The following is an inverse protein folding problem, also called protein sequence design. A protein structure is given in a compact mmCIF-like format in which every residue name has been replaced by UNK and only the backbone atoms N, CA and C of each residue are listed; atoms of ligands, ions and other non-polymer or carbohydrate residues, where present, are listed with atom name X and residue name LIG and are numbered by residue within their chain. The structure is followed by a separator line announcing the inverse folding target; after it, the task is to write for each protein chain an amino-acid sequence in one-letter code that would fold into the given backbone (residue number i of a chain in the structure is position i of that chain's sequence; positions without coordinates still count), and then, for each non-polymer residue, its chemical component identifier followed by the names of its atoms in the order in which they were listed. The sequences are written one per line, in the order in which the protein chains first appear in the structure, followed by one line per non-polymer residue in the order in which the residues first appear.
data_IF_691141331948
#
_entry.id   IF_691141331948
#
_cell.length_a   1.000
_cell.length_b   1.000
_cell.length_c   1.000
_cell.angle_alpha   90.00
_cell.angle_beta   90.00
_cell.angle_gamma   90.00
#
_symmetry.space_group_name_H-M   'P 1'
#
loop_
_entity.id
_entity.type
_entity.pdbx_description
1 polymer ?
#
# COMPACT_ATOMS: atom_id res chain seq x y z
N UNK A 1 -15.70 -9.90 12.10
CA UNK A 1 -15.18 -9.98 10.81
C UNK A 1 -15.40 -8.68 9.80
N UNK A 2 -14.03 -8.28 9.11
CA UNK A 2 -14.44 -7.07 8.44
C UNK A 2 -13.58 -7.99 7.07
N UNK A 3 -14.32 -7.63 6.29
CA UNK A 3 -13.90 -7.78 4.58
C UNK A 3 -13.93 -6.98 3.96
N UNK A 4 -12.85 -6.14 3.15
CA UNK A 4 -12.87 -4.90 2.97
C UNK A 4 -12.31 -5.21 1.50
N UNK A 5 -12.84 -5.53 0.20
CA UNK A 5 -12.84 -5.85 -1.24
C UNK A 5 -13.40 -5.05 -2.00
N UNK A 6 -12.97 -3.60 -2.29
CA UNK A 6 -12.96 -3.09 -3.00
C UNK A 6 -11.84 -2.55 -4.18
N UNK A 7 -11.93 -2.97 -5.03
CA UNK A 7 -11.16 -2.99 -6.38
C UNK A 7 -11.94 -2.45 -7.69
N UNK A 8 -12.39 -1.07 -7.34
CA UNK A 8 -13.10 -0.61 -8.31
C UNK A 8 -12.79 -0.06 -9.49
N UNK A 9 -11.63 0.45 -9.52
CA UNK A 9 -10.16 0.80 -10.38
C UNK A 9 -9.36 0.14 -11.05
N UNK A 10 -9.19 0.94 -11.92
CA UNK A 10 -8.13 -0.12 -13.04
C UNK A 10 -6.70 -0.07 -12.55
N UNK A 11 -6.19 0.62 -11.40
CA UNK A 11 -4.89 0.88 -10.89
C UNK A 11 -4.58 1.26 -9.85
N UNK A 12 -3.90 0.50 -9.18
CA UNK A 12 -3.52 0.30 -7.99
C UNK A 12 -2.43 0.45 -7.08
N UNK A 13 -1.63 0.90 -6.43
CA UNK A 13 -0.23 0.88 -5.80
C UNK A 13 -0.36 -1.01 -5.06
N UNK A 14 0.87 -1.69 -5.05
CA UNK A 14 1.68 -2.50 -4.66
C UNK A 14 2.72 -2.29 -3.70
N UNK A 15 2.41 -2.64 -2.33
CA UNK A 15 3.59 -3.00 -1.65
C UNK A 15 4.02 -4.80 -1.78
N UNK A 16 5.20 -5.01 -1.79
CA UNK A 16 5.76 -6.43 -1.59
C UNK A 16 6.64 -6.20 -0.57
N UNK A 17 6.74 -7.23 0.43
CA UNK A 17 7.91 -8.09 1.03
C UNK A 17 8.87 -8.82 0.63
N UNK A 18 9.67 -8.72 0.73
CA UNK A 18 11.30 -10.02 0.47
C UNK A 18 11.94 -10.05 1.72
N UNK A 19 12.06 -11.41 1.56
CA UNK A 19 13.12 -12.20 2.93
C UNK A 19 14.69 -11.69 2.53
N UNK A 20 15.37 -11.94 2.66
CA UNK A 20 17.36 -11.39 2.60
C UNK A 20 17.46 -12.43 1.65
N UNK A 21 16.87 -13.64 1.19
CA UNK A 21 17.38 -14.95 0.13
C UNK A 21 16.61 -14.21 -0.98
N UNK A 22 16.05 -12.84 -0.90
CA UNK A 22 15.07 -12.51 -1.95
C UNK A 22 14.15 -13.33 -2.68
N UNK A 23 13.58 -14.05 -1.23
CA UNK A 23 12.28 -14.84 -1.65
C UNK A 23 10.91 -13.72 -1.31
N UNK A 24 9.48 -13.45 -2.24
CA UNK A 24 8.56 -12.88 -1.89
C UNK A 24 7.91 -13.48 -1.09
N UNK A 25 8.00 -12.49 0.53
CA UNK A 25 7.19 -13.09 1.62
C UNK A 25 5.80 -12.85 1.28
N UNK A 26 5.22 -11.65 0.72
CA UNK A 26 4.11 -10.98 1.08
C UNK A 26 4.19 -10.08 -0.49
N UNK A 27 2.77 -9.86 -0.58
CA UNK A 27 2.19 -8.66 -1.70
C UNK A 27 0.85 -8.07 -0.92
N UNK A 28 0.51 -6.96 -1.01
CA UNK A 28 -0.63 -6.49 -0.73
C UNK A 28 -0.69 -5.07 -1.86
N UNK A 29 -2.13 -5.06 -2.27
CA UNK A 29 -2.44 -3.91 -3.00
C UNK A 29 -3.04 -2.99 -1.86
N UNK A 30 -2.89 -1.72 -2.17
CA UNK A 30 -3.50 -0.56 -1.64
C UNK A 30 -4.11 0.89 -2.35
N UNK A 31 -4.84 1.62 -1.84
CA UNK A 31 -5.21 2.43 -2.96
C UNK A 31 -6.64 2.84 -2.12
N UNK A 32 -7.70 3.40 -3.02
CA UNK A 32 -9.38 3.66 -2.95
C UNK A 32 -9.87 2.97 -3.88
N UNK A 33 -11.15 3.75 -4.10
CA UNK A 33 -12.16 3.13 -5.17
C UNK A 33 -11.67 3.31 -6.45
N UNK A 34 -10.81 4.36 -6.66
CA UNK A 34 -10.65 4.98 -7.87
C UNK A 34 -9.16 4.86 -8.50
N UNK A 35 -8.67 4.95 -9.56
CA UNK A 35 -7.32 4.84 -9.97
C UNK A 35 -6.08 5.61 -9.15
N UNK A 36 -5.59 4.94 -8.42
CA UNK A 36 -4.30 5.18 -7.47
C UNK A 36 -3.13 4.36 -8.03
N UNK A 37 -2.63 4.85 -9.48
CA UNK A 37 -1.15 4.35 -9.54
C UNK A 37 -0.54 6.07 -10.11
N UNK A 38 0.80 5.00 -9.66
CA UNK A 38 1.81 6.10 -10.60
C UNK A 38 1.72 6.89 -12.17
N UNK A 39 1.22 7.57 -12.04
CA UNK A 39 1.15 7.88 -13.76
C UNK A 39 2.81 8.11 -14.32
N UNK A 40 2.73 8.83 -15.48
CA UNK A 40 4.29 9.37 -15.83
C UNK A 40 4.56 10.53 -14.92
N UNK A 41 3.66 11.21 -14.27
CA UNK A 41 3.93 11.94 -12.76
C UNK A 41 4.37 11.33 -12.04
N UNK A 42 4.20 10.19 -11.79
CA UNK A 42 4.13 8.97 -10.60
C UNK A 42 4.56 9.84 -9.32
N UNK A 43 4.07 8.97 -8.39
CA UNK A 43 3.67 10.36 -7.16
C UNK A 43 4.91 10.67 -6.22
N UNK A 44 5.69 11.65 -6.42
CA UNK A 44 7.10 11.86 -5.41
C UNK A 44 6.70 12.54 -4.06
N UNK A 45 5.73 11.99 -3.72
CA UNK A 45 5.01 11.90 -2.44
C UNK A 45 4.96 10.51 -1.34
N UNK A 46 5.28 9.54 -2.36
CA UNK A 46 4.91 8.31 -1.50
C UNK A 46 6.08 7.77 -0.42
N UNK A 47 5.47 8.33 1.15
CA UNK A 47 6.61 8.13 1.60
C UNK A 47 6.55 6.55 2.93
N UNK A 48 8.04 5.32 2.82
CA UNK A 48 7.55 4.52 3.53
C UNK A 48 8.57 4.51 4.71
N UNK A 49 8.08 4.15 5.84
CA UNK A 49 8.88 3.78 6.97
C UNK A 49 8.75 2.45 7.81
N UNK A 50 9.50 1.81 8.02
CA UNK A 50 9.39 0.62 8.70
C UNK A 50 9.74 1.19 10.28
N UNK A 51 8.72 0.53 11.02
CA UNK A 51 8.66 0.89 12.73
C UNK A 51 9.00 -0.61 13.12
N UNK A 52 8.84 -0.74 14.67
CA UNK A 52 8.82 -1.94 15.61
C UNK A 52 7.63 -2.80 15.64
N UNK A 53 6.85 -1.76 14.78
CA UNK A 53 4.99 -2.68 14.62
C UNK A 53 4.40 -2.99 13.65
N UNK A 54 5.64 -2.67 12.50
CA UNK A 54 5.20 -2.62 11.12
C UNK A 54 6.15 -1.73 9.89
N UNK A 55 5.06 -1.49 8.97
CA UNK A 55 6.07 -0.96 7.79
C UNK A 55 4.15 0.46 7.71
N UNK A 56 4.36 1.54 7.91
CA UNK A 56 3.55 2.58 7.72
C UNK A 56 4.29 3.29 5.91
N UNK A 57 2.68 3.65 5.39
CA UNK A 57 2.89 4.08 4.01
C UNK A 57 2.01 4.85 3.58
N UNK A 58 2.41 6.27 3.48
CA UNK A 58 1.50 7.38 3.00
C UNK A 58 2.02 8.06 1.70
N UNK A 59 1.13 8.48 1.16
CA UNK A 59 0.94 9.25 0.01
C UNK A 59 -0.17 10.13 -0.84
N UNK A 60 0.18 10.64 -1.96
CA UNK A 60 -1.44 11.54 -2.79
C UNK A 60 -1.81 10.34 -3.76
N UNK A 61 -3.02 10.10 -3.75
CA UNK A 61 -3.51 9.82 -5.15
C UNK A 61 -4.61 10.66 -5.96
N UNK A 62 -4.80 11.52 -6.75
CA UNK A 62 -5.27 12.13 -7.87
C UNK A 62 -5.33 12.95 -6.92
N UNK A 63 -6.17 13.21 -5.74
CA UNK A 63 -7.02 14.27 -4.46
C UNK A 63 -6.70 13.40 -3.48
N UNK A 64 -6.53 12.74 -3.64
CA UNK A 64 -6.83 11.63 -1.96
C UNK A 64 -5.41 11.85 -1.37
N UNK A 65 -5.38 12.06 -0.02
CA UNK A 65 -3.89 11.41 0.50
C UNK A 65 -4.67 10.36 1.69
N UNK A 66 -3.93 9.29 1.77
CA UNK A 66 -3.85 8.06 2.63
C UNK A 66 -2.84 8.08 3.10
N UNK A 67 -3.34 7.30 4.38
CA UNK A 67 -1.94 6.72 5.48
C UNK A 67 -2.69 5.22 5.52
N UNK A 68 -1.93 4.44 5.44
CA UNK A 68 -2.22 3.03 5.69
C UNK A 68 -0.99 1.90 6.46
N UNK A 69 -1.11 1.01 7.10
CA UNK A 69 0.10 0.38 7.55
C UNK A 69 -0.43 -1.03 7.81
N UNK A 70 0.90 -1.85 7.66
CA UNK A 70 0.75 -3.74 7.00
C UNK A 70 1.86 -3.90 8.37
N UNK A 71 1.13 -4.61 9.06
CA UNK A 71 1.89 -5.42 9.86
C UNK A 71 2.98 -6.64 9.65
N UNK A 72 3.86 -6.97 10.25
CA UNK A 72 5.32 -7.52 9.57
C UNK A 72 4.58 -8.99 8.76
N UNK A 73 3.73 -9.18 9.22
CA UNK A 73 3.09 -10.40 8.16
C UNK A 73 2.12 -10.17 7.28
N UNK A 74 2.31 -8.70 7.04
CA UNK A 74 1.48 -7.73 5.63
C UNK A 74 -0.37 -7.47 6.03
N UNK A 75 -0.83 -8.00 6.66
CA UNK A 75 -2.27 -7.60 7.03
C UNK A 75 -2.22 -5.96 7.06
N UNK A 76 -2.86 -5.20 6.18
CA UNK A 76 -3.39 -4.02 6.78
C UNK A 76 -3.96 -3.91 8.13
N UNK A 77 -4.10 -3.22 8.55
CA UNK A 77 -4.74 -2.85 10.22
C UNK A 77 -5.17 -0.95 10.47
N UNK A 78 -4.94 -0.25 9.26
CA UNK A 78 -5.98 1.34 8.95
C UNK A 78 -6.50 0.94 7.68
N UNK A 79 -7.99 2.16 7.79
CA UNK A 79 -8.50 2.40 6.69
C UNK A 79 -7.50 2.64 5.64
#
# INVERSE_FOLDING_TARGET
MVRWRVRSGKFDGVLAKYSADRTRSWTRQFGTADDDAADAYAEANLYLTVTPDGTQLSGLTGTDVFRTRFTSDGPNTLP
#
